data_IF_201069302678
#
_entry.id   IF_201069302678
#
_cell.length_a   1.000
_cell.length_b   1.000
_cell.length_c   1.000
_cell.angle_alpha   90.00
_cell.angle_beta   90.00
_cell.angle_gamma   90.00
#
_symmetry.space_group_name_H-M   'P 1'
#
loop_
_entity.id
_entity.type
_entity.pdbx_description
1 polymer ?
#
# COMPACT_ATOMS: atom_id res chain seq x y z
N UNK A 1 19.90 5.29 -3.69
CA UNK A 1 20.48 5.55 -4.72
C UNK A 1 19.89 6.83 -5.99
N UNK A 2 18.53 7.05 -5.55
CA UNK A 2 18.26 8.52 -5.68
C UNK A 2 18.86 9.57 -5.48
N UNK A 3 18.99 9.89 -4.26
CA UNK A 3 19.59 10.86 -3.55
C UNK A 3 21.49 10.69 -3.63
N UNK A 4 21.84 9.81 -3.88
CA UNK A 4 23.34 9.49 -3.87
C UNK A 4 23.95 10.06 -5.24
N UNK A 5 22.84 9.94 -6.21
CA UNK A 5 23.45 10.27 -7.80
C UNK A 5 22.21 11.56 -8.35
N UNK A 6 21.78 12.40 -6.76
CA UNK A 6 21.27 13.35 -7.42
C UNK A 6 19.91 13.64 -8.83
N UNK A 7 19.14 12.16 -8.66
CA UNK A 7 18.55 11.93 -9.99
C UNK A 7 17.11 12.68 -10.10
N UNK A 8 16.60 12.94 -9.02
CA UNK A 8 15.62 14.15 -8.61
C UNK A 8 16.16 15.23 -10.01
N UNK A 9 17.03 15.92 -10.32
CA UNK A 9 17.13 16.83 -11.24
C UNK A 9 17.24 16.51 -12.49
N UNK A 10 17.29 15.23 -12.74
CA UNK A 10 17.04 14.23 -14.41
C UNK A 10 15.89 13.96 -14.97
N UNK A 11 14.71 14.11 -13.29
CA UNK A 11 13.58 14.06 -14.08
C UNK A 11 12.88 15.15 -14.83
N UNK A 12 13.46 15.28 -16.09
CA UNK A 12 12.08 15.67 -17.12
C UNK A 12 10.86 15.19 -17.37
N UNK A 13 9.92 15.92 -16.88
CA UNK A 13 8.52 15.91 -17.37
C UNK A 13 8.22 15.75 -18.96
N UNK A 14 8.24 14.97 -19.62
CA UNK A 14 7.79 14.83 -21.33
C UNK A 14 6.58 15.05 -21.79
N UNK A 15 5.86 15.14 -20.51
CA UNK A 15 4.71 15.79 -20.69
C UNK A 15 3.53 14.55 -20.53
N UNK A 16 2.27 14.56 -20.57
CA UNK A 16 0.92 13.91 -20.15
C UNK A 16 0.96 13.04 -21.59
N UNK A 17 1.49 11.90 -21.65
CA UNK A 17 0.48 10.85 -22.70
C UNK A 17 -0.92 10.76 -22.65
N UNK A 18 -1.58 11.74 -23.38
CA UNK A 18 -3.72 12.00 -22.98
C UNK A 18 -3.88 10.72 -22.78
N UNK A 19 -3.48 9.22 -22.88
CA UNK A 19 -4.06 7.94 -23.11
C UNK A 19 -2.77 7.18 -22.40
N UNK A 20 -2.22 7.30 -21.74
CA UNK A 20 -1.15 6.37 -20.75
C UNK A 20 -0.71 6.88 -19.51
N UNK A 21 -0.80 6.31 -18.23
CA UNK A 21 -0.11 6.97 -17.25
C UNK A 21 1.10 6.02 -16.52
N UNK A 22 2.04 6.71 -16.42
CA UNK A 22 3.73 5.48 -16.01
C UNK A 22 3.60 5.87 -14.73
N UNK A 23 4.27 4.79 -14.17
CA UNK A 23 4.85 4.03 -12.47
C UNK A 23 5.77 3.80 -12.59
N UNK A 24 7.15 4.03 -12.05
CA UNK A 24 8.33 3.43 -11.67
C UNK A 24 8.63 3.38 -10.21
N UNK A 25 7.85 3.24 -9.82
CA UNK A 25 8.45 2.88 -8.08
C UNK A 25 9.18 1.47 -8.33
N UNK A 26 9.44 1.26 -6.62
CA UNK A 26 10.57 0.45 -6.57
C UNK A 26 9.78 -0.37 -5.55
N UNK A 27 9.11 -0.12 -4.69
CA UNK A 27 7.81 -0.51 -3.67
C UNK A 27 6.82 0.16 -4.19
N UNK A 28 5.60 -0.14 -3.78
CA UNK A 28 4.50 0.26 -3.85
C UNK A 28 3.00 -0.61 -3.33
N UNK A 29 2.81 0.01 -2.10
CA UNK A 29 2.00 -1.07 -1.37
C UNK A 29 0.16 -1.26 -2.17
N UNK A 30 0.04 0.19 -2.41
CA UNK A 30 -1.15 -0.02 -3.08
C UNK A 30 -1.84 1.51 -4.05
N UNK A 31 -1.35 1.48 -5.57
CA UNK A 31 -1.10 2.53 -6.06
C UNK A 31 -2.48 3.07 -6.11
N UNK A 32 -3.21 3.97 -5.74
CA UNK A 32 -4.30 4.68 -5.78
C UNK A 32 -4.46 5.29 -7.39
N UNK A 33 -3.34 5.88 -7.29
CA UNK A 33 -3.25 6.58 -9.00
C UNK A 33 -3.31 5.64 -10.10
N UNK A 34 -2.61 4.43 -10.16
CA UNK A 34 -2.99 3.83 -10.96
C UNK A 34 -5.02 3.36 -11.54
N UNK A 35 -5.08 3.39 -10.17
CA UNK A 35 -7.02 2.91 -9.82
C UNK A 35 -7.48 4.18 -11.00
N UNK A 36 -6.92 5.42 -10.03
CA UNK A 36 -7.71 7.05 -10.89
C UNK A 36 -7.63 6.68 -12.23
N UNK A 37 -5.98 6.32 -12.83
CA UNK A 37 -6.08 6.50 -14.03
C UNK A 37 -6.54 5.08 -15.11
N UNK A 38 -6.66 4.10 -14.42
CA UNK A 38 -7.82 3.39 -14.90
C UNK A 38 -9.36 3.35 -14.92
N UNK A 39 -9.68 4.49 -13.90
CA UNK A 39 -11.00 4.38 -13.87
C UNK A 39 -11.14 5.67 -14.76
N UNK A 40 -10.50 6.44 -15.24
CA UNK A 40 -10.58 7.59 -16.05
C UNK A 40 -10.26 6.90 -17.72
N UNK A 41 -10.36 5.72 -17.61
CA UNK A 41 -10.25 4.63 -19.08
C UNK A 41 -9.03 4.97 -19.68
N UNK A 42 -7.81 5.08 -18.78
CA UNK A 42 -6.31 4.96 -19.42
C UNK A 42 -5.56 3.72 -19.07
N UNK A 43 -5.19 3.65 -20.19
CA UNK A 43 -4.03 2.17 -20.14
C UNK A 43 -2.96 2.28 -19.35
N UNK A 44 -2.48 1.57 -17.98
CA UNK A 44 -1.62 2.00 -17.16
C UNK A 44 -0.88 1.49 -18.05
N UNK A 45 0.48 2.09 -17.00
CA UNK A 45 1.98 1.11 -17.16
C UNK A 45 2.49 1.28 -16.03
N UNK A 46 3.06 0.21 -15.36
CA UNK A 46 4.05 0.95 -14.22
C UNK A 46 5.28 -1.08 -14.16
N UNK A 47 5.51 -0.97 -12.93
CA UNK A 47 7.01 -1.95 -12.51
C UNK A 47 5.58 -2.82 -12.03
N UNK A 48 6.20 -4.25 -11.86
CA UNK A 48 6.17 -5.37 -10.82
C UNK A 48 6.71 -5.52 -9.77
N UNK A 49 5.89 -4.39 -9.00
CA UNK A 49 6.31 -4.22 -7.95
C UNK A 49 5.24 -3.93 -6.72
N UNK A 50 5.82 -4.46 -5.63
CA UNK A 50 4.49 -4.56 -4.18
C UNK A 50 3.33 -5.28 -4.48
N UNK A 51 2.32 -4.65 -4.34
CA UNK A 51 1.01 -4.31 -4.56
C UNK A 51 0.77 -4.62 -5.93
N UNK A 52 1.17 -3.66 -6.78
CA UNK A 52 0.46 -3.27 -8.05
C UNK A 52 0.06 -4.54 -9.23
N UNK A 53 0.60 -5.80 -9.10
CA UNK A 53 -0.16 -7.12 -9.80
C UNK A 53 -1.24 -7.33 -9.20
N UNK A 54 -1.59 -7.49 -7.81
CA UNK A 54 -2.65 -7.55 -7.20
C UNK A 54 -3.81 -6.38 -7.33
N UNK A 55 -3.37 -5.42 -7.61
CA UNK A 55 -4.50 -3.83 -8.02
C UNK A 55 -5.17 -4.22 -9.23
N UNK A 56 -4.27 -4.50 -10.02
CA UNK A 56 -5.22 -3.93 -11.26
C UNK A 56 -5.30 -5.43 -12.07
N UNK A 57 -5.94 -6.11 -12.95
CA UNK A 57 -6.23 -7.68 -13.59
C UNK A 57 -4.77 -7.21 -15.19
N UNK A 58 -4.09 -7.94 -15.38
CA UNK A 58 -3.75 -7.92 -16.53
C UNK A 58 -4.20 -7.53 -17.88
N UNK A 59 -5.27 -7.24 -17.99
CA UNK A 59 -5.89 -6.09 -19.42
C UNK A 59 -6.02 -5.17 -18.90
N UNK A 60 -6.19 -4.17 -17.88
CA UNK A 60 -5.82 -2.74 -17.68
C UNK A 60 -4.61 -2.33 -17.17
N UNK A 61 -3.83 -3.35 -17.44
CA UNK A 61 -2.20 -2.68 -16.81
C UNK A 61 -0.95 -3.63 -17.80
N UNK A 62 -0.20 -2.97 -18.26
CA UNK A 62 1.33 -3.50 -18.47
C UNK A 62 2.25 -3.23 -17.60
N UNK A 63 2.54 -4.40 -16.85
CA UNK A 63 3.69 -4.74 -16.09
C UNK A 63 4.97 -4.42 -17.21
N UNK A 64 6.02 -3.92 -16.08
CA UNK A 64 6.91 -4.22 -16.58
C UNK A 64 8.17 -4.28 -15.56
N UNK A 65 9.31 -4.98 -15.71
CA UNK A 65 10.28 -5.61 -14.59
C UNK A 65 11.10 -3.98 -14.72
N UNK A 66 11.64 -3.75 -13.37
CA UNK A 66 12.39 -2.21 -12.89
C UNK A 66 13.52 -2.48 -13.41
N UNK A 67 13.81 -2.70 -14.45
CA UNK A 67 14.35 -2.25 -15.58
C UNK A 67 14.29 -1.19 -17.11
N UNK A 68 14.87 -0.22 -17.44
CA UNK A 68 14.29 0.56 -18.12
C UNK A 68 14.70 0.23 -19.25
N UNK A 69 15.05 -0.82 -20.00
CA UNK A 69 14.77 -1.54 -21.66
C UNK A 69 13.01 -2.29 -21.24
N UNK A 70 12.80 -3.29 -20.14
CA UNK A 70 11.26 -3.50 -20.06
C UNK A 70 10.56 -2.39 -20.14
N UNK A 71 10.71 -1.32 -19.48
CA UNK A 71 9.89 -0.19 -19.50
C UNK A 71 9.55 0.05 -20.68
N UNK A 72 10.35 0.46 -21.21
CA UNK A 72 10.27 0.81 -22.98
C UNK A 72 9.88 -0.08 -23.69
N UNK A 73 9.85 -1.70 -23.55
CA UNK A 73 9.40 -2.42 -24.11
C UNK A 73 7.91 -2.40 -23.53
N UNK A 74 7.15 -2.43 -21.92
CA UNK A 74 6.25 -2.10 -21.97
C UNK A 74 4.64 -1.02 -22.29
N UNK A 75 6.07 0.12 -22.44
CA UNK A 75 5.58 1.36 -23.23
C UNK A 75 5.13 1.17 -24.47
N UNK A 76 5.74 0.12 -25.87
CA UNK A 76 5.81 -0.23 -26.73
C UNK A 76 4.58 -0.59 -26.81
N UNK A 77 4.53 -2.34 -26.16
CA UNK A 77 3.42 -2.88 -25.72
C UNK A 77 1.89 -2.33 -25.40
N UNK A 78 2.24 -1.07 -24.51
CA UNK A 78 1.04 -0.10 -24.22
C UNK A 78 0.25 0.35 -25.35
N UNK A 79 1.08 1.04 -26.02
CA UNK A 79 0.74 1.97 -27.40
C UNK A 79 0.17 1.02 -28.58
N UNK A 80 0.63 -0.44 -28.84
CA UNK A 80 0.00 -0.83 -29.32
C UNK A 80 -1.28 -1.60 -29.06
N UNK A 81 -1.64 -1.62 -28.05
CA UNK A 81 -2.98 -2.02 -26.88
C UNK A 81 -4.08 -0.87 -27.70
N UNK A 82 -3.34 0.46 -27.46
CA UNK A 82 -4.64 1.39 -27.03
C UNK A 82 -5.65 1.26 -28.09
N UNK A 83 -5.71 1.12 -29.63
CA UNK A 83 -6.81 1.25 -30.65
C UNK A 83 -7.57 -0.15 -29.87
N UNK A 84 -7.56 -0.55 -28.79
CA UNK A 84 -8.71 -1.83 -28.68
C UNK A 84 -9.63 -1.71 -27.59
N UNK A 85 -8.61 -0.65 -26.80
CA UNK A 85 -9.07 -0.24 -25.49
C UNK A 85 -10.19 0.90 -25.69
N UNK A 86 -11.75 0.51 -25.24
CA UNK A 86 -12.46 1.48 -25.06
C UNK A 86 -12.50 1.97 -23.86
N UNK A 87 -12.27 3.43 -23.68
CA UNK A 87 -12.20 4.00 -22.77
C UNK A 87 -13.87 3.89 -21.26
N UNK A 88 -14.81 3.97 -22.22
CA UNK A 88 -16.02 3.68 -20.87
C UNK A 88 -16.30 2.51 -20.69
N UNK A 89 -15.47 1.05 -21.23
CA UNK A 89 -15.79 -0.34 -20.73
C UNK A 89 -14.52 -0.60 -19.59
N UNK A 90 -13.57 0.27 -20.22
CA UNK A 90 -12.78 0.21 -19.02
C UNK A 90 -12.86 0.63 -18.02
N UNK A 91 -13.55 2.31 -17.84
CA UNK A 91 -14.19 3.09 -16.59
C UNK A 91 -15.42 1.75 -15.69
N UNK A 92 -16.34 1.26 -16.53
CA UNK A 92 -17.22 0.24 -15.95
C UNK A 92 -16.91 -1.00 -15.39
N UNK A 93 -15.58 -1.40 -15.79
CA UNK A 93 -15.07 -2.54 -15.55
C UNK A 93 -14.09 -2.19 -13.90
N UNK A 94 -13.65 -0.56 -14.15
CA UNK A 94 -13.09 -0.18 -12.54
C UNK A 94 -14.12 -0.43 -11.63
N UNK A 95 -15.40 0.40 -12.34
CA UNK A 95 -16.64 0.07 -10.75
C UNK A 95 -16.65 -0.84 -10.36
N UNK A 96 -16.91 -1.90 -11.41
CA UNK A 96 -17.03 -3.72 -10.91
C UNK A 96 -16.22 -4.10 -10.04
N UNK A 97 -14.29 -3.93 -9.69
CA UNK A 97 -13.28 -4.23 -9.42
C UNK A 97 -13.00 -3.47 -8.11
N UNK A 98 -13.37 -2.15 -7.55
CA UNK A 98 -13.13 -1.71 -6.70
C UNK A 98 -14.65 -0.93 -6.18
N UNK A 99 -14.64 -1.01 -5.13
CA UNK A 99 -15.94 -0.39 -4.47
C UNK A 99 -14.95 -0.27 -2.56
N UNK A 100 -15.22 0.70 -2.14
CA UNK A 100 -14.37 0.85 -0.98
C UNK A 100 -15.55 0.89 0.23
N UNK A 101 -17.10 0.14 -0.20
CA UNK A 101 -17.46 -1.18 1.12
C UNK A 101 -16.88 -1.92 1.09
N UNK A 102 -16.60 -2.77 -0.09
CA UNK A 102 -15.41 -3.88 -0.66
C UNK A 102 -14.70 -4.20 0.54
N UNK A 103 -13.83 -3.02 -0.34
CA UNK A 103 -12.06 -2.32 0.46
C UNK A 103 -12.22 -2.34 2.04
N UNK A 104 -12.86 -1.78 2.45
CA UNK A 104 -13.33 -1.41 4.21
C UNK A 104 -13.32 -2.76 4.72
N UNK A 105 -14.77 -3.77 4.51
CA UNK A 105 -15.17 -4.76 4.80
C UNK A 105 -13.97 -5.88 4.70
N UNK A 106 -12.73 -5.59 3.88
CA UNK A 106 -12.02 -6.69 3.85
C UNK A 106 -10.46 -6.59 5.00
N UNK A 107 -10.61 -5.48 4.88
CA UNK A 107 -9.89 -4.57 5.82
C UNK A 107 -10.12 -4.85 6.73
N UNK A 108 -11.55 -4.92 7.61
CA UNK A 108 -11.93 -5.19 8.89
C UNK A 108 -11.30 -6.72 9.34
N UNK A 109 -11.97 -7.29 8.21
CA UNK A 109 -11.76 -8.70 8.26
C UNK A 109 -10.12 -9.19 8.71
N UNK A 110 -9.13 -8.25 8.37
CA UNK A 110 -7.90 -8.61 8.24
C UNK A 110 -7.67 -8.10 9.81
N UNK A 111 -7.75 -6.77 10.34
CA UNK A 111 -7.69 -6.24 11.48
C UNK A 111 -8.37 -7.32 12.34
N UNK A 112 -9.69 -7.86 12.18
CA UNK A 112 -10.00 -8.70 13.40
C UNK A 112 -9.56 -10.06 13.57
N UNK A 113 -8.91 -10.48 12.45
CA UNK A 113 -7.68 -11.61 12.72
C UNK A 113 -6.43 -11.43 13.34
N UNK A 114 -5.63 -10.37 12.87
CA UNK A 114 -5.10 -9.45 13.60
C UNK A 114 -5.37 -9.33 15.33
N UNK A 115 -6.24 -8.84 15.64
CA UNK A 115 -6.82 -8.65 16.99
C UNK A 115 -7.02 -10.16 17.94
N UNK A 116 -7.46 -11.27 17.14
CA UNK A 116 -7.60 -12.05 17.65
C UNK A 116 -6.21 -13.07 17.65
N UNK A 117 -5.17 -13.06 17.28
CA UNK A 117 -3.70 -13.29 17.48
C UNK A 117 -3.44 -12.56 18.96
N UNK A 118 -3.11 -13.76 19.83
CA UNK A 118 -2.73 -13.39 21.24
C UNK A 118 -1.85 -12.19 21.21
N UNK A 119 -1.74 -11.63 22.25
CA UNK A 119 -0.39 -10.96 22.43
C UNK A 119 0.61 -11.32 23.27
N UNK A 120 2.02 -11.76 22.25
CA UNK A 120 2.68 -12.68 23.15
C UNK A 120 3.56 -12.25 23.83
N UNK A 121 3.95 -13.34 24.72
CA UNK A 121 4.49 -12.66 25.97
C UNK A 121 6.03 -11.88 25.77
N UNK A 122 6.35 -10.68 26.75
CA UNK A 122 7.33 -10.15 26.61
C UNK A 122 8.41 -11.04 26.46
N UNK A 123 8.76 -12.11 27.32
CA UNK A 123 9.75 -12.85 27.39
C UNK A 123 10.01 -13.97 26.11
N UNK A 124 8.63 -14.65 25.72
CA UNK A 124 8.96 -15.03 24.13
C UNK A 124 8.70 -14.10 22.94
N UNK A 125 8.75 -12.74 22.72
CA UNK A 125 9.29 -11.73 21.88
C UNK A 125 10.76 -11.42 22.22
N UNK A 126 11.30 -11.31 23.41
CA UNK A 126 13.04 -10.75 23.74
C UNK A 126 13.50 -12.29 23.26
N UNK A 127 13.04 -13.78 23.52
CA UNK A 127 14.11 -14.87 23.03
C UNK A 127 13.71 -14.74 21.47
N UNK A 128 12.88 -14.45 20.71
CA UNK A 128 13.31 -14.56 19.26
C UNK A 128 14.47 -13.59 19.09
N UNK A 129 14.05 -12.19 19.58
CA UNK A 129 15.26 -11.38 18.83
C UNK A 129 16.80 -11.80 19.16
N UNK A 130 17.20 -12.24 20.19
CA UNK A 130 18.26 -13.43 20.72
C UNK A 130 18.78 -14.00 19.48
N UNK A 131 17.79 -15.04 19.10
CA UNK A 131 18.33 -15.71 17.98
C UNK A 131 18.50 -14.70 16.46
N UNK A 132 18.34 -13.41 16.37
CA UNK A 132 18.41 -13.02 15.14
C UNK A 132 20.20 -12.35 14.67
N UNK A 133 20.88 -13.23 15.44
CA UNK A 133 22.69 -13.19 15.51
C UNK A 133 23.16 -12.68 16.14
N UNK A 134 24.54 -12.72 16.23
CA UNK A 134 25.11 -12.33 17.35
C UNK A 134 25.46 -11.49 17.89
N UNK A 135 25.33 -9.96 16.97
CA UNK A 135 25.57 -8.82 17.46
C UNK A 135 23.57 -7.99 17.04
N UNK A 136 23.06 -8.11 16.04
CA UNK A 136 21.90 -7.72 15.61
C UNK A 136 21.04 -7.85 16.52
N UNK A 137 20.96 -9.71 17.56
CA UNK A 137 20.01 -9.74 18.61
C UNK A 137 20.51 -9.30 19.77
N UNK A 138 21.03 -8.71 20.07
CA UNK A 138 21.50 -8.01 21.27
C UNK A 138 21.15 -6.73 21.17
N UNK A 139 21.42 -6.15 20.07
CA UNK A 139 20.94 -4.73 19.94
C UNK A 139 19.55 -4.63 20.11
N UNK A 140 18.62 -5.41 19.03
CA UNK A 140 17.04 -5.66 18.99
C UNK A 140 17.09 -5.82 20.54
N UNK A 141 17.23 -6.28 21.38
CA UNK A 141 16.50 -7.11 22.69
C UNK A 141 17.33 -5.46 23.42
N UNK A 142 18.31 -5.05 23.42
CA UNK A 142 18.68 -3.73 24.33
C UNK A 142 17.54 -2.61 23.59
N UNK A 143 17.02 -2.35 22.76
CA UNK A 143 15.75 -1.57 22.43
C UNK A 143 14.81 -2.03 22.59
N UNK A 144 13.99 -3.23 22.72
CA UNK A 144 13.07 -3.58 23.53
C UNK A 144 13.15 -3.35 24.86
N UNK A 145 14.09 -3.81 25.63
CA UNK A 145 14.08 -3.61 27.06
C UNK A 145 14.21 -1.95 26.94
N UNK A 146 14.91 -1.19 26.27
CA UNK A 146 14.37 0.64 26.64
C UNK A 146 13.00 1.32 26.41
N UNK A 147 12.24 0.58 24.92
CA UNK A 147 11.42 0.76 24.62
C UNK A 147 9.54 0.15 25.65
N UNK A 148 10.32 -0.61 26.41
CA UNK A 148 9.41 -1.65 27.78
C UNK A 148 9.86 0.12 28.80
N UNK A 149 11.19 0.07 29.10
CA UNK A 149 11.38 1.29 30.17
C UNK A 149 10.46 2.71 29.60
N UNK A 150 10.67 3.06 28.34
CA UNK A 150 9.93 3.89 27.86
C UNK A 150 8.37 3.91 28.42
N UNK A 151 7.93 2.90 27.92
CA UNK A 151 6.51 2.41 28.03
C UNK A 151 5.98 2.69 29.30
N UNK A 152 7.24 2.01 30.35
CA UNK A 152 6.54 2.06 31.43
C UNK A 152 6.49 3.34 32.35
N UNK A 153 7.26 4.48 31.56
CA UNK A 153 7.86 5.70 32.09
C UNK A 153 6.20 6.72 31.09
N UNK A 154 5.96 6.40 29.93
CA UNK A 154 4.74 7.22 30.19
C UNK A 154 3.58 6.54 30.15
N UNK A 155 3.21 5.58 30.70
CA UNK A 155 2.27 4.70 31.81
C UNK A 155 2.18 5.48 32.67
N UNK A 156 3.23 5.91 33.48
CA UNK A 156 3.32 7.09 34.85
C UNK A 156 2.88 8.19 34.43
N UNK A 157 3.27 8.56 33.68
CA UNK A 157 2.99 10.25 33.42
C UNK A 157 1.44 10.64 32.88
N UNK A 158 1.28 9.37 31.64
CA UNK A 158 0.04 9.58 31.16
C UNK A 158 -0.64 8.17 30.94
N UNK A 159 -1.70 7.52 32.13
CA UNK A 159 -2.07 6.32 32.13
C UNK A 159 -3.10 5.87 30.94
N UNK A 160 -2.96 4.93 30.53
CA UNK A 160 -3.71 4.01 29.22
C UNK A 160 -5.32 4.44 29.87
N UNK A 161 -5.88 4.23 31.30
CA UNK A 161 -7.47 4.84 31.30
C UNK A 161 -7.49 6.40 31.27
N UNK A 162 -6.64 7.11 30.62
CA UNK A 162 -6.71 9.17 30.70
C UNK A 162 -6.98 8.82 28.92
N UNK A 163 -6.40 7.83 28.22
CA UNK A 163 -6.86 8.06 26.94
C UNK A 163 -8.05 7.48 26.76
N UNK A 164 -9.00 7.93 25.90
CA UNK A 164 -9.97 8.13 25.62
C UNK A 164 -10.23 6.64 23.95
N UNK A 165 -10.40 5.47 24.82
CA UNK A 165 -10.20 4.56 24.03
C UNK A 165 -12.28 4.99 22.94
N UNK A 166 -11.25 4.13 21.75
CA UNK A 166 -12.44 4.17 20.60
C UNK A 166 -13.17 3.23 20.87
N UNK A 167 -14.13 3.24 21.70
CA UNK A 167 -15.50 2.44 22.47
C UNK A 167 -16.03 2.04 20.65
N UNK A 168 -15.97 0.90 20.51
CA UNK A 168 -16.54 0.39 19.02
C UNK A 168 -17.19 1.72 18.08
N UNK A 169 -16.34 2.23 17.23
CA UNK A 169 -17.20 3.52 16.98
C UNK A 169 -18.34 2.17 15.93
N UNK A 170 -19.45 2.71 16.09
CA UNK A 170 -21.02 1.60 16.14
C UNK A 170 -20.32 1.37 14.59
N UNK A 171 -20.02 0.20 14.17
CA UNK A 171 -20.38 -0.24 12.56
C UNK A 171 -21.21 0.54 11.71
N UNK A 172 -22.45 0.84 12.93
CA UNK A 172 -24.07 1.51 12.41
C UNK A 172 -23.56 3.23 11.44
N UNK A 173 -22.14 3.71 12.71
CA UNK A 173 -22.16 5.22 11.78
C UNK A 173 -21.42 5.21 10.75
N UNK A 174 -20.20 4.02 10.86
CA UNK A 174 -19.31 3.83 9.53
C UNK A 174 -20.24 3.68 8.26
N UNK A 175 -21.36 2.64 8.47
CA UNK A 175 -22.02 2.41 7.64
C UNK A 175 -23.16 3.39 6.93
N UNK A 176 -23.50 4.22 7.74
CA UNK A 176 -24.68 5.06 7.57
C UNK A 176 -24.14 6.53 6.57
N UNK A 177 -22.88 6.84 7.27
CA UNK A 177 -22.12 7.69 7.05
C UNK A 177 -21.78 7.52 5.61
N UNK A 178 -21.12 6.59 5.09
CA UNK A 178 -20.80 6.10 3.85
C UNK A 178 -22.12 5.72 2.43
N UNK A 179 -23.03 5.31 3.26
CA UNK A 179 -24.91 5.23 2.66
C UNK A 179 -25.48 6.29 2.34
N UNK A 180 -25.30 7.18 3.00
CA UNK A 180 -25.84 8.79 2.52
C UNK A 180 -25.25 9.60 1.45
N UNK A 181 -23.84 8.94 1.26
CA UNK A 181 -22.56 9.44 0.55
C UNK A 181 -23.33 8.71 -0.98
N UNK A 182 -23.82 7.87 -1.13
CA UNK A 182 -24.69 7.84 -2.37
C UNK A 182 -25.91 8.55 -3.19
#
# INVERSE_FOLDING_TARGET
>A
MREKHSLQDRVEMLGAVQHVQMLGSLTEAFCIAILEAASCGLLTVSTRVGGVPEVLPDEMIVLAEPDPGDMVHAIQKAISMLPKIDPQAMHNRMRELYNWHDVAKRTEIVYDRAFKCSNQNLLERLSRYLFCGAWAGKLFFLVMIVGFLLWQLLELWQPADDIEECKHCCQHYFVEFFSEAR
#
